data_IF_590028399461
#
_entry.id   IF_590028399461
#
_cell.length_a   1.000
_cell.length_b   1.000
_cell.length_c   1.000
_cell.angle_alpha   90.00
_cell.angle_beta   90.00
_cell.angle_gamma   90.00
#
_symmetry.space_group_name_H-M   'P 1'
#
loop_
_entity.id
_entity.type
_entity.pdbx_description
1 polymer ?
#
# COMPACT_ATOMS: atom_id res chain seq x y z
N UNK A 1 4.33 24.28 1.00
CA UNK A 1 4.00 23.06 0.56
C UNK A 1 5.69 22.55 0.39
N UNK A 2 5.63 20.96 0.19
CA UNK A 2 7.03 20.38 0.13
C UNK A 2 6.54 19.15 -0.36
N UNK A 3 7.58 19.07 -1.03
CA UNK A 3 7.61 17.79 -2.52
C UNK A 3 8.95 16.91 -1.79
N UNK A 4 8.08 16.02 -2.00
CA UNK A 4 9.19 14.90 -1.53
C UNK A 4 8.95 13.93 -2.92
N UNK A 5 10.08 13.06 -2.89
CA UNK A 5 9.99 12.01 -4.59
C UNK A 5 10.95 10.93 -4.13
N UNK A 6 11.00 9.63 -4.90
CA UNK A 6 11.96 8.75 -4.62
C UNK A 6 11.52 8.04 -5.55
N UNK A 7 12.42 6.99 -6.32
CA UNK A 7 12.33 5.72 -7.10
C UNK A 7 13.19 4.65 -6.27
N UNK A 8 12.69 3.32 -6.83
CA UNK A 8 12.97 2.39 -6.28
C UNK A 8 13.02 1.50 -7.44
N UNK A 9 14.19 0.59 -7.24
CA UNK A 9 13.74 -1.01 -8.58
C UNK A 9 13.42 -1.87 -7.61
N UNK A 10 12.48 -2.73 -7.98
CA UNK A 10 12.05 -4.26 -7.37
C UNK A 10 12.95 -4.85 -8.12
N UNK A 11 13.32 -6.57 -8.22
CA UNK A 11 14.35 -7.68 -9.15
C UNK A 11 13.23 -8.27 -8.75
N UNK A 12 11.63 -8.02 -9.97
CA UNK A 12 10.47 -8.73 -9.68
C UNK A 12 9.69 -8.09 -10.92
N UNK A 13 9.52 -8.99 -11.84
CA UNK A 13 8.54 -8.42 -13.24
C UNK A 13 7.38 -7.49 -12.54
N UNK A 14 6.29 -6.72 -13.49
CA UNK A 14 5.68 -5.71 -13.25
C UNK A 14 4.32 -6.52 -12.68
N UNK A 15 4.21 -7.49 -13.35
CA UNK A 15 2.49 -8.56 -13.02
C UNK A 15 2.91 -9.22 -11.51
N UNK A 16 3.77 -9.69 -10.91
CA UNK A 16 4.18 -9.86 -9.78
C UNK A 16 4.08 -8.87 -8.79
N UNK A 17 4.70 -7.59 -9.05
CA UNK A 17 4.92 -6.09 -8.02
C UNK A 17 3.27 -5.80 -8.11
N UNK A 18 2.95 -5.22 -9.42
CA UNK A 18 1.32 -4.86 -9.03
C UNK A 18 0.44 -6.01 -8.23
N UNK A 19 0.42 -7.05 -8.37
CA UNK A 19 -0.13 -8.17 -7.53
C UNK A 19 0.23 -7.98 -6.19
N UNK A 20 1.26 -8.04 -5.68
CA UNK A 20 1.88 -7.82 -4.44
C UNK A 20 0.95 -6.20 -3.83
N UNK A 21 1.62 -4.96 -4.69
CA UNK A 21 1.03 -3.49 -4.36
C UNK A 21 -0.84 -4.00 -4.15
N UNK A 22 -1.29 -4.11 -4.83
CA UNK A 22 -3.01 -4.38 -4.74
C UNK A 22 -2.96 -5.23 -3.41
N UNK A 23 -2.16 -6.44 -3.10
CA UNK A 23 -2.08 -7.03 -2.14
C UNK A 23 -1.55 -6.54 -0.45
N UNK A 24 -0.72 -5.46 -0.86
CA UNK A 24 -0.11 -4.91 0.05
C UNK A 24 -0.33 -5.15 1.79
N UNK A 25 -1.91 -5.62 2.16
CA UNK A 25 -2.06 -5.31 3.74
C UNK A 25 -2.91 -6.20 3.51
N UNK A 26 -2.86 -6.89 4.74
CA UNK A 26 -2.36 -6.82 5.82
C UNK A 26 -0.50 -6.71 6.03
N UNK A 27 0.17 -6.39 5.96
CA UNK A 27 1.72 -6.77 6.53
C UNK A 27 1.92 -6.33 7.30
N UNK A 28 3.38 -7.32 8.18
CA UNK A 28 3.56 -6.81 9.52
C UNK A 28 5.05 -5.69 9.39
N UNK A 29 5.36 -4.78 8.24
CA UNK A 29 6.02 -3.91 8.36
C UNK A 29 5.45 -3.00 8.15
N UNK A 30 4.31 -2.57 8.25
CA UNK A 30 2.81 -1.61 8.29
C UNK A 30 1.68 -2.14 9.39
N UNK A 31 1.88 -1.85 10.39
CA UNK A 31 0.35 -2.46 11.02
C UNK A 31 -0.27 -0.66 11.20
N UNK A 32 -0.17 0.17 10.67
CA UNK A 32 -0.74 1.37 11.34
C UNK A 32 -1.66 1.07 10.16
N UNK A 33 -2.06 0.52 8.99
CA UNK A 33 -3.43 -0.10 8.26
C UNK A 33 -4.21 -0.56 9.09
N UNK A 34 -5.49 0.12 9.31
CA UNK A 34 -6.55 -1.06 10.27
C UNK A 34 -7.59 -1.30 9.43
N UNK A 35 -7.72 -1.15 8.33
CA UNK A 35 -8.68 -1.37 7.45
C UNK A 35 -8.98 -0.90 5.87
N UNK A 36 -9.35 -1.08 5.05
CA UNK A 36 -9.02 -1.31 3.69
C UNK A 36 -10.41 -1.51 2.70
N UNK A 37 -11.22 -0.88 2.49
CA UNK A 37 -12.89 -0.57 1.68
C UNK A 37 -12.48 -0.51 0.33
N UNK A 38 -13.28 -1.50 -0.75
CA UNK A 38 -13.59 -0.80 -2.26
C UNK A 38 -14.67 -0.01 -1.97
N UNK A 39 -15.02 1.03 -2.39
CA UNK A 39 -16.18 1.69 -2.59
C UNK A 39 -16.90 2.12 -4.03
N UNK A 40 -15.54 1.83 -4.85
CA UNK A 40 -16.13 1.35 -6.60
C UNK A 40 -15.22 1.08 -7.57
N UNK A 41 -15.78 0.07 -7.95
CA UNK A 41 -14.52 -0.63 -9.48
C UNK A 41 -15.71 -0.90 -10.55
N UNK A 42 -14.67 -0.43 -11.25
CA UNK A 42 -14.91 -0.56 -12.86
C UNK A 42 -14.00 -0.63 -13.48
N UNK A 43 -14.30 -0.68 -15.20
CA UNK A 43 -13.18 -1.07 -16.37
C UNK A 43 -13.38 0.46 -16.79
N UNK A 44 -12.45 0.84 -17.61
CA UNK A 44 -12.45 2.32 -18.47
C UNK A 44 -12.23 1.27 -20.31
N UNK A 45 -12.70 2.46 -20.48
CA UNK A 45 -12.84 2.24 -22.26
C UNK A 45 -11.80 1.52 -22.93
N UNK A 46 -10.79 1.96 -21.97
CA UNK A 46 -9.00 1.36 -22.50
C UNK A 46 -8.79 0.39 -22.36
N UNK A 47 -9.85 -0.54 -21.52
CA UNK A 47 -9.04 -1.58 -20.68
C UNK A 47 -8.67 -1.98 -19.08
N UNK A 48 -8.14 -0.69 -18.70
CA UNK A 48 -7.54 -0.35 -17.54
C UNK A 48 -9.16 -0.96 -16.69
N UNK A 49 -8.19 -1.01 -15.43
CA UNK A 49 -9.31 -1.28 -14.29
C UNK A 49 -8.70 0.01 -13.21
N UNK A 50 -9.96 0.75 -13.50
CA UNK A 50 -10.35 1.80 -12.03
C UNK A 50 -11.13 1.11 -10.77
N UNK A 51 -9.92 1.64 -9.53
CA UNK A 51 -10.70 1.36 -8.09
C UNK A 51 -10.35 2.19 -7.20
N UNK A 52 -11.75 2.74 -6.52
CA UNK A 52 -11.86 3.77 -5.01
C UNK A 52 -11.96 2.73 -4.19
N UNK A 53 -10.93 3.08 -3.22
CA UNK A 53 -10.54 2.82 -1.96
C UNK A 53 -11.05 3.72 -0.69
N UNK A 54 -11.40 3.07 0.34
CA UNK A 54 -11.08 4.07 1.62
C UNK A 54 -10.42 3.31 2.00
N UNK A 55 -9.31 4.10 3.04
CA UNK A 55 -7.84 3.34 4.44
C UNK A 55 -7.86 4.13 5.40
N UNK A 56 -8.46 3.16 5.91
CA UNK A 56 -8.17 3.85 7.46
C UNK A 56 -6.74 3.38 8.44
N UNK A 57 -5.78 4.41 8.94
CA UNK A 57 -5.00 4.16 9.32
C UNK A 57 -4.87 5.00 10.83
N UNK A 58 -3.47 4.06 11.69
CA UNK A 58 -3.68 4.84 12.78
C UNK A 58 -2.37 5.26 13.33
N UNK A 59 -1.85 6.89 13.44
CA UNK A 59 -0.64 7.29 13.84
C UNK A 59 -0.61 8.04 15.26
N UNK A 60 0.72 7.37 15.86
CA UNK A 60 0.65 8.09 17.41
C UNK A 60 1.12 10.21 16.47
N UNK A 61 0.52 10.54 17.22
CA UNK A 61 0.26 11.94 17.23
C UNK A 61 0.76 12.74 18.53
N UNK A 62 2.20 13.72 18.63
CA UNK A 62 1.99 14.25 19.62
C UNK A 62 0.90 14.80 20.38
N UNK A 63 0.61 14.89 21.95
CA UNK A 63 -0.28 14.91 22.60
C UNK A 63 -0.69 17.03 22.38
N UNK A 64 0.49 17.29 21.97
CA UNK A 64 0.13 19.01 21.82
C UNK A 64 -0.49 19.14 20.67
N UNK A 65 -0.65 18.29 19.21
CA UNK A 65 -1.28 18.55 18.08
C UNK A 65 -2.54 17.99 18.38
N UNK A 66 -2.93 16.83 19.59
CA UNK A 66 -4.64 16.62 20.03
C UNK A 66 -5.35 17.68 20.35
N UNK A 67 -4.45 18.21 21.14
CA UNK A 67 -4.87 19.74 21.91
C UNK A 67 -5.59 20.65 21.01
N UNK A 68 -4.54 20.92 19.86
CA UNK A 68 -4.72 21.96 19.12
C UNK A 68 -5.69 21.80 18.14
N UNK A 69 -5.12 20.72 17.47
CA UNK A 69 -6.60 20.02 16.43
C UNK A 69 -7.49 19.61 16.55
N UNK A 70 -7.71 18.52 17.73
CA UNK A 70 -8.66 17.74 18.16
C UNK A 70 -8.83 16.19 17.38
N UNK A 71 -6.99 16.25 16.85
CA UNK A 71 -6.90 14.89 16.08
C UNK A 71 -7.17 13.92 16.86
N UNK A 72 -7.42 12.81 16.47
CA UNK A 72 -7.45 11.25 17.56
C UNK A 72 -6.07 10.71 16.91
N UNK A 73 -5.79 10.99 15.59
CA UNK A 73 -4.23 10.22 15.24
C UNK A 73 -5.03 8.84 14.41
N UNK A 74 -6.56 8.85 14.57
CA UNK A 74 -7.25 7.88 13.05
C UNK A 74 -7.27 9.20 11.74
N UNK A 75 -6.71 8.27 10.55
CA UNK A 75 -6.37 8.75 9.60
C UNK A 75 -7.52 8.42 8.20
N UNK A 76 -8.37 8.60 7.94
CA UNK A 76 -8.98 8.24 6.93
C UNK A 76 -8.33 9.01 5.24
N UNK A 77 -8.21 7.48 4.26
CA UNK A 77 -7.05 8.20 2.93
C UNK A 77 -8.16 7.97 2.02
N UNK A 78 -8.61 8.24 1.22
CA UNK A 78 -8.93 8.24 -0.18
C UNK A 78 -7.93 8.18 -1.02
N UNK A 79 -7.85 6.31 -1.81
CA UNK A 79 -7.40 6.43 -3.17
C UNK A 79 -7.95 6.00 -4.11
N UNK A 80 -7.20 6.41 -5.29
CA UNK A 80 -7.50 5.85 -7.01
C UNK A 80 -6.72 5.26 -7.11
N UNK A 81 -6.87 4.04 -7.83
CA UNK A 81 -5.82 2.66 -8.07
C UNK A 81 -6.50 2.88 -9.61
N UNK A 82 -5.34 3.11 -10.56
CA UNK A 82 -5.46 3.09 -11.97
C UNK A 82 -4.47 1.61 -12.45
N UNK A 83 -4.88 0.54 -12.99
CA UNK A 83 -4.11 -0.45 -13.70
C UNK A 83 -4.19 -0.41 -14.90
N UNK A 84 -3.21 -0.85 -15.58
CA UNK A 84 -3.56 -0.61 -17.78
C UNK A 84 -2.76 -1.94 -17.76
N UNK A 85 -3.69 -3.09 -17.76
CA UNK A 85 -2.50 -4.61 -18.04
C UNK A 85 -1.53 -4.00 -19.41
N UNK A 86 -1.96 -3.62 -20.48
CA UNK A 86 -1.45 -3.49 -21.92
C UNK A 86 -0.55 -2.54 -22.06
N UNK A 87 -0.24 -1.91 -21.38
CA UNK A 87 0.56 -0.80 -20.42
C UNK A 87 1.70 -1.11 -19.77
N UNK A 88 1.55 -2.40 -18.97
CA UNK A 88 1.99 -2.70 -17.78
C UNK A 88 2.20 -1.39 -16.46
N UNK A 89 1.22 -0.56 -16.24
CA UNK A 89 1.19 0.66 -15.60
C UNK A 89 0.18 0.33 -14.06
N UNK A 90 0.74 0.50 -12.99
CA UNK A 90 -0.46 0.53 -12.10
C UNK A 90 -0.17 2.38 -11.59
N UNK A 91 -1.24 3.08 -11.23
CA UNK A 91 -1.03 4.61 -10.84
C UNK A 91 -1.35 4.50 -9.63
N UNK A 92 -1.23 4.72 -8.33
CA UNK A 92 -1.85 4.91 -6.93
C UNK A 92 -2.24 6.62 -6.79
N UNK A 93 -3.23 7.14 -6.23
CA UNK A 93 -3.10 8.62 -5.97
C UNK A 93 -4.30 8.87 -4.62
N UNK A 94 -3.03 8.63 -3.91
CA UNK A 94 -4.03 8.73 -2.41
C UNK A 94 -3.88 10.09 -1.42
N UNK A 95 -5.18 10.93 -0.48
CA UNK A 95 -5.32 12.07 -0.25
C UNK A 95 -5.96 11.66 1.13
N UNK A 96 -5.43 11.82 2.17
CA UNK A 96 -6.15 12.22 3.90
C UNK A 96 -7.64 12.50 3.17
N UNK A 97 -8.63 12.18 3.58
CA UNK A 97 -9.83 12.72 3.85
C UNK A 97 -10.40 13.70 5.54
N UNK A 98 -9.71 13.15 6.23
CA UNK A 98 -9.54 14.16 7.51
C UNK A 98 -8.53 15.13 7.77
N UNK A 99 -8.19 15.55 8.58
CA UNK A 99 -7.06 16.28 9.29
C UNK A 99 -6.53 17.31 8.66
N UNK A 100 -7.16 17.38 6.82
CA UNK A 100 -7.12 18.87 5.94
C UNK A 100 -6.91 20.08 5.95
N UNK A 101 -7.56 20.42 7.20
CA UNK A 101 -7.64 21.91 7.63
C UNK A 101 -6.32 22.48 8.16
N UNK A 102 -5.54 21.28 8.69
CA UNK A 102 -4.06 21.83 9.38
C UNK A 102 -3.01 20.81 8.66
N UNK A 103 -3.16 19.55 7.86
CA UNK A 103 -2.38 19.02 7.37
C UNK A 103 -3.32 18.07 5.78
N UNK A 104 -2.87 18.42 4.98
CA UNK A 104 -3.11 18.21 3.80
C UNK A 104 -1.94 17.52 2.86
N UNK A 105 -2.04 15.78 2.23
CA UNK A 105 -1.25 15.13 1.61
C UNK A 105 -1.56 14.71 0.51
N UNK A 106 -1.15 14.60 -0.59
CA UNK A 106 -1.23 14.26 -1.62
C UNK A 106 -0.13 13.14 -1.92
N UNK A 107 -0.21 11.95 -2.44
CA UNK A 107 0.90 10.77 -2.50
C UNK A 107 0.47 10.55 -3.84
N UNK A 108 1.21 10.14 -5.09
CA UNK A 108 1.42 9.50 -6.34
C UNK A 108 1.95 8.09 -6.37
N UNK A 109 1.94 6.95 -7.19
CA UNK A 109 2.66 6.08 -6.86
C UNK A 109 2.28 5.55 -8.17
N UNK A 110 3.28 5.21 -9.01
CA UNK A 110 3.83 4.75 -10.40
C UNK A 110 4.24 3.32 -10.46
N UNK A 111 3.70 2.09 -10.71
CA UNK A 111 4.61 1.00 -10.93
C UNK A 111 4.55 0.65 -12.61
N UNK A 112 5.93 0.89 -13.08
CA UNK A 112 6.08 0.85 -14.57
C UNK A 112 6.88 -0.21 -14.89
N UNK A 113 7.11 -1.24 -15.84
CA UNK A 113 8.56 -2.23 -16.36
C UNK A 113 9.95 -1.48 -16.52
N UNK A 114 11.19 -1.65 -15.81
CA UNK A 114 12.16 -0.79 -16.84
C UNK A 114 12.52 -0.82 -17.85
N UNK A 115 12.49 0.00 -18.76
CA UNK A 115 12.78 -0.03 -19.99
C UNK A 115 13.92 -0.48 -20.15
N UNK A 116 14.92 -1.36 -19.30
CA UNK A 116 16.40 -1.61 -19.94
C UNK A 116 16.13 -3.35 -19.12
N UNK A 117 15.03 -3.31 -18.47
CA UNK A 117 14.75 -5.38 -18.00
C UNK A 117 13.38 -5.29 -17.52
N UNK A 118 12.82 -6.40 -17.93
CA UNK A 118 11.76 -6.57 -17.85
C UNK A 118 11.15 -7.00 -16.94
N UNK A 119 12.37 -7.76 -16.30
CA UNK A 119 12.28 -8.79 -15.41
C UNK A 119 12.17 -7.86 -13.88
N UNK A 120 12.39 -6.44 -14.34
CA UNK A 120 12.88 -5.13 -12.87
C UNK A 120 11.42 -4.44 -12.80
N UNK A 121 10.28 -3.65 -11.74
CA UNK A 121 9.80 -2.84 -11.95
C UNK A 121 10.40 -1.51 -10.96
N UNK A 122 9.86 -0.45 -11.76
CA UNK A 122 10.62 0.65 -11.25
C UNK A 122 8.83 0.94 -10.63
N UNK A 123 9.37 1.45 -9.33
CA UNK A 123 8.44 2.21 -8.49
C UNK A 123 8.62 3.99 -8.25
N UNK A 124 8.33 4.64 -9.12
CA UNK A 124 8.24 5.75 -8.42
C UNK A 124 7.28 6.79 -7.77
N UNK A 125 7.45 7.61 -6.62
CA UNK A 125 6.73 7.74 -5.36
C UNK A 125 6.74 9.26 -5.50
N UNK A 126 5.73 10.35 -5.48
CA UNK A 126 5.72 11.35 -5.36
C UNK A 126 4.77 11.78 -4.13
N UNK A 127 4.77 12.48 -3.16
CA UNK A 127 4.03 13.12 -1.75
C UNK A 127 4.51 14.69 -2.39
N UNK A 128 3.28 15.35 -1.90
CA UNK A 128 3.14 16.75 -1.44
C UNK A 128 2.18 16.87 -0.07
N UNK A 129 3.11 17.84 0.61
CA UNK A 129 2.69 18.11 1.97
C UNK A 129 2.44 19.91 2.21
N UNK A 130 0.60 19.66 2.16
CA UNK A 130 0.84 21.20 3.27
C UNK A 130 0.24 21.08 4.34
N UNK A 131 1.10 22.04 4.92
CA UNK A 131 0.88 22.56 6.39
C UNK A 131 0.34 23.84 6.79
N UNK A 132 -0.95 23.95 7.37
CA UNK A 132 -1.90 24.82 7.90
C UNK A 132 -1.64 25.00 8.98
N UNK A 133 -0.40 25.09 10.19
CA UNK A 133 0.07 25.25 11.55
C UNK A 133 1.34 25.98 11.23
N UNK A 134 0.97 27.29 11.16
CA UNK A 134 2.17 28.52 10.96
C UNK A 134 3.40 28.57 12.50
N UNK A 135 2.31 28.32 13.65
CA UNK A 135 3.52 28.45 14.77
C UNK A 135 4.23 26.91 14.66
N UNK A 136 3.88 25.76 14.24
CA UNK A 136 4.44 24.53 14.37
C UNK A 136 4.96 24.49 12.86
N UNK A 137 5.12 25.15 11.98
CA UNK A 137 5.45 24.71 10.31
C UNK A 137 6.75 23.66 10.08
N UNK A 138 7.78 24.49 11.17
CA UNK A 138 9.23 23.75 10.90
C UNK A 138 8.81 21.85 11.40
N UNK A 139 8.32 22.39 12.61
CA UNK A 139 8.25 21.49 13.31
C UNK A 139 7.59 19.59 12.22
N UNK A 140 6.25 20.30 12.07
CA UNK A 140 4.83 19.11 11.59
C UNK A 140 5.91 18.82 9.86
N UNK A 141 6.60 19.81 9.44
CA UNK A 141 7.51 19.34 8.01
C UNK A 141 8.55 18.28 8.48
N UNK A 142 9.13 18.73 9.38
CA UNK A 142 10.08 17.75 9.34
C UNK A 142 9.74 15.97 10.23
N UNK A 143 8.75 16.33 10.73
CA UNK A 143 8.21 15.26 11.03
C UNK A 143 7.53 14.13 10.26
N UNK A 144 6.76 14.93 9.14
CA UNK A 144 6.40 14.30 8.01
C UNK A 144 7.61 13.84 6.94
N UNK A 145 8.85 14.62 6.35
CA UNK A 145 9.39 14.22 5.68
C UNK A 145 10.37 12.65 6.22
N UNK A 146 10.57 13.01 7.47
CA UNK A 146 11.04 11.26 8.32
C UNK A 146 9.87 10.68 8.16
N UNK A 147 8.62 11.19 8.15
CA UNK A 147 7.11 9.63 8.47
C UNK A 147 7.31 9.17 6.77
N UNK A 148 7.31 10.09 5.81
CA UNK A 148 7.43 9.38 4.40
C UNK A 148 8.49 8.48 4.19
N UNK A 149 9.66 9.07 4.28
CA UNK A 149 10.92 8.30 3.90
C UNK A 149 10.47 6.77 4.97
N UNK A 150 10.29 6.44 5.85
CA UNK A 150 10.03 5.43 6.58
C UNK A 150 8.98 4.96 6.31
N UNK A 151 7.87 5.72 5.59
CA UNK A 151 6.55 4.59 5.10
C UNK A 151 6.67 4.23 3.79
N UNK A 152 7.74 4.49 3.05
CA UNK A 152 8.56 4.08 2.14
C UNK A 152 9.22 3.25 1.65
N UNK A 153 10.31 3.19 3.04
CA UNK A 153 11.46 2.29 3.48
C UNK A 153 10.24 0.81 3.96
N UNK A 154 9.18 0.90 4.70
CA UNK A 154 8.28 -0.16 5.04
C UNK A 154 7.16 -0.21 4.24
N UNK A 155 6.77 0.37 3.19
CA UNK A 155 6.73 -0.07 2.03
C UNK A 155 6.94 -0.79 1.23
N UNK A 156 8.23 -0.44 0.70
CA UNK A 156 9.20 -1.56 -0.02
C UNK A 156 9.03 -2.92 0.79
N UNK A 157 9.42 -3.07 1.83
CA UNK A 157 9.99 -4.30 2.69
C UNK A 157 8.53 -4.75 2.74
N UNK A 158 7.07 -4.42 3.24
CA UNK A 158 5.88 -5.36 3.04
C UNK A 158 5.54 -5.74 1.68
N UNK A 159 5.69 -4.80 0.20
CA UNK A 159 5.78 -5.52 -0.72
C UNK A 159 6.34 -6.68 -0.94
N UNK A 160 7.99 -6.58 -0.68
CA UNK A 160 8.81 -7.91 -0.89
C UNK A 160 8.36 -9.01 -0.25
N UNK A 161 7.92 -8.78 1.14
CA UNK A 161 7.64 -9.92 1.95
C UNK A 161 6.25 -10.34 1.41
N UNK A 162 5.17 -9.29 0.47
CA UNK A 162 4.16 -10.48 0.31
C UNK A 162 4.51 -10.96 -1.06
N UNK A 163 5.48 -10.71 -1.94
CA UNK A 163 5.81 -11.38 -2.98
C UNK A 163 6.43 -12.86 -2.43
N UNK A 164 7.09 -12.55 -1.42
CA UNK A 164 7.79 -13.86 -0.43
C UNK A 164 6.54 -14.88 -0.58
N UNK A 165 5.50 -14.51 -0.17
CA UNK A 165 4.61 -14.88 0.67
C UNK A 165 3.96 -15.73 -0.96
N UNK A 166 3.89 -15.19 -1.56
CA UNK A 166 2.92 -15.93 -3.03
C UNK A 166 3.86 -16.83 -3.97
N UNK A 167 5.59 -16.30 -3.67
CA UNK A 167 6.60 -17.53 -4.11
C UNK A 167 6.74 -18.70 -3.63
N UNK A 168 6.09 -18.35 -2.56
CA UNK A 168 6.27 -19.84 -1.42
C UNK A 168 4.82 -20.63 -1.39
N UNK A 169 4.00 -20.17 -1.19
CA UNK A 169 1.86 -20.99 -1.85
C UNK A 169 2.37 -21.21 -3.00
N UNK A 170 2.81 -20.32 -4.48
CA UNK A 170 3.09 -21.60 -5.11
C UNK A 170 3.76 -22.52 -5.76
N UNK A 171 4.83 -22.74 -4.99
CA UNK A 171 5.83 -23.94 -4.89
C UNK A 171 5.46 -24.88 -3.50
N UNK A 172 4.55 -24.18 -2.66
CA UNK A 172 3.59 -25.46 -2.08
C UNK A 172 2.45 -25.97 -3.13
N UNK A 173 2.12 -25.27 -3.55
CA UNK A 173 0.87 -25.85 -4.09
C UNK A 173 1.58 -26.96 -5.94
N UNK A 174 2.45 -26.32 -6.51
CA UNK A 174 2.94 -27.30 -7.27
C UNK A 174 3.90 -28.33 -6.65
N UNK A 175 4.36 -28.52 -5.40
CA UNK A 175 4.32 -29.33 -4.70
C UNK A 175 3.22 -30.60 -4.12
N UNK A 176 2.48 -29.81 -4.11
CA UNK A 176 0.94 -30.80 -3.84
C UNK A 176 0.49 -30.84 -5.24
N UNK A 177 0.42 -30.68 -6.01
CA UNK A 177 -0.04 -31.27 -7.78
C UNK A 177 0.49 -32.06 -7.96
N UNK A 178 2.12 -32.44 -7.27
CA UNK A 178 2.92 -33.62 -7.91
C UNK A 178 2.94 -34.56 -6.79
N UNK A 179 2.12 -34.54 -5.94
CA UNK A 179 1.47 -35.27 -4.73
C UNK A 179 0.23 -35.67 -4.75
N UNK A 180 -0.75 -34.98 -5.36
CA UNK A 180 -1.88 -35.12 -5.50
C UNK A 180 -2.09 -36.02 -6.65
N UNK A 181 -0.94 -36.37 -7.96
CA UNK A 181 -1.79 -37.38 -8.80
C UNK A 181 -2.26 -38.38 -8.16
N UNK A 182 -2.44 -38.88 -7.27
CA UNK A 182 -4.02 -39.29 -6.68
C UNK A 182 -4.64 -38.45 -5.37
N UNK A 183 -6.25 -38.79 -6.57
CA UNK A 183 -7.35 -38.06 -5.70
C UNK A 183 -7.96 -36.82 -6.09
N UNK A 184 -8.81 -36.97 -6.35
CA UNK A 184 -9.48 -35.71 -6.62
C UNK A 184 -10.28 -35.84 -5.36
N UNK A 185 -10.26 -34.42 -4.79
CA UNK A 185 -11.66 -34.09 -4.48
C UNK A 185 -11.80 -32.65 -3.49
N UNK A 186 -12.32 -31.83 -4.61
CA UNK A 186 -13.42 -30.47 -3.58
C UNK A 186 -12.32 -29.25 -3.76
N UNK A 187 -13.33 -27.85 -4.55
CA UNK A 187 -12.92 -26.47 -4.43
C UNK A 187 -13.02 -25.86 -3.34
N UNK A 188 -14.08 -26.26 -2.38
CA UNK A 188 -14.28 -24.98 -1.49
C UNK A 188 -13.22 -25.17 -0.41
N UNK A 189 -11.99 -25.73 -0.40
CA UNK A 189 -10.78 -25.79 0.91
C UNK A 189 -10.03 -25.07 0.20
N UNK A 190 -9.55 -24.83 -0.91
CA UNK A 190 -8.39 -23.66 -1.00
C UNK A 190 -9.29 -22.06 -0.75
N UNK A 191 -10.17 -21.73 -1.02
CA UNK A 191 -10.41 -20.26 -0.06
C UNK A 191 -10.04 -20.19 1.35
N UNK A 192 -10.29 -20.97 2.30
CA UNK A 192 -9.69 -20.83 3.87
C UNK A 192 -8.18 -20.73 4.01
N UNK A 193 -7.47 -21.43 3.26
CA UNK A 193 -5.93 -21.44 3.53
C UNK A 193 -5.32 -20.03 3.08
N UNK A 194 -6.25 -18.91 2.56
CA UNK A 194 -5.73 -17.80 2.28
C UNK A 194 -6.27 -16.75 3.28
N UNK A 195 -6.24 -17.15 4.38
CA UNK A 195 -6.49 -16.11 5.72
C UNK A 195 -5.87 -17.03 6.63
N UNK A 196 -4.49 -16.62 7.34
CA UNK A 196 -4.12 -16.83 8.51
C UNK A 196 -4.99 -16.03 9.66
N UNK A 197 -5.60 -16.85 10.49
CA UNK A 197 -6.11 -16.62 11.61
C UNK A 197 -5.68 -15.17 12.20
N UNK A 198 -6.97 -14.26 12.35
CA UNK A 198 -6.24 -13.07 13.19
C UNK A 198 -5.13 -12.89 13.84
N UNK A 199 -4.09 -12.59 13.64
CA UNK A 199 -2.93 -12.17 14.36
C UNK A 199 -3.53 -11.05 15.56
N UNK A 200 -3.23 -10.50 16.71
CA UNK A 200 -3.33 -9.88 17.28
C UNK A 200 -2.89 -8.05 17.13
N UNK A 201 -3.04 -7.29 17.56
CA UNK A 201 -3.17 -6.11 17.07
C UNK A 201 -1.76 -6.22 18.05
N UNK A 202 -0.97 -5.31 17.41
CA UNK A 202 0.42 -5.06 18.28
C UNK A 202 0.26 -3.49 18.51
N UNK A 203 -0.95 -3.60 19.39
CA UNK A 203 -1.21 -2.03 19.91
C UNK A 203 -1.04 -2.63 21.12
N UNK A 204 0.12 -2.74 22.18
CA UNK A 204 0.90 -2.66 23.82
C UNK A 204 2.02 -2.63 23.53
N UNK A 205 2.20 -0.68 23.70
CA UNK A 205 3.37 -0.34 24.48
C UNK A 205 3.54 1.35 24.04
#
# INVERSE_FOLDING_TARGET
>A
MKFWTSEHVFDHPWDTVAHAAWCKYPNPMNCAVSGIDVVRQHPLVDGSLRSERIIQSHFPIPAWVTKLTGFSGTQYSYEVTEINPAKKEMTLITRNMNAGRFLRVDERLLYKPDPYNEDRTILQQEASVNVDLPAFADYCEKMFLNIYEMNAEKGRKGLEWVIDQFNSSSRSSSIAEKSSSQAFSDPALVLSSLHPAAQQPCFLS
#
